data_IF_433451658017
#
_entry.id   IF_433451658017
#
_cell.length_a   1.000
_cell.length_b   1.000
_cell.length_c   1.000
_cell.angle_alpha   90.00
_cell.angle_beta   90.00
_cell.angle_gamma   90.00
#
_symmetry.space_group_name_H-M   'P 1'
#
loop_
_entity.id
_entity.type
_entity.pdbx_description
1 polymer ?
#
# COMPACT_ATOMS: atom_id res chain seq x y z
N UNK A 1 -32.59 2.99 -3.71
CA UNK A 1 -32.05 2.07 -3.26
C UNK A 1 -32.09 1.44 -1.84
N UNK A 2 -32.35 0.11 -1.81
CA UNK A 2 -32.78 -0.42 0.19
C UNK A 2 -31.37 -0.85 0.90
N UNK A 3 -32.22 -0.42 2.05
CA UNK A 3 -30.62 -0.68 3.18
C UNK A 3 -30.46 -1.87 2.90
N UNK A 4 -30.99 -3.29 2.22
CA UNK A 4 -30.13 -4.29 1.84
C UNK A 4 -29.36 -3.99 0.97
N UNK A 5 -29.65 -3.32 -0.09
CA UNK A 5 -28.76 -3.10 -0.99
C UNK A 5 -27.82 -2.09 -0.90
N UNK A 6 -27.41 -1.49 0.55
CA UNK A 6 -26.48 -0.72 0.72
C UNK A 6 -25.47 -1.15 1.87
N UNK A 7 -26.16 -2.42 2.46
CA UNK A 7 -25.22 -3.38 3.52
C UNK A 7 -24.62 -4.35 2.35
N UNK A 8 -25.02 -4.59 1.29
CA UNK A 8 -24.39 -5.62 0.52
C UNK A 8 -23.37 -4.80 -0.28
N UNK A 9 -23.40 -3.12 -0.84
CA UNK A 9 -22.27 -2.41 -1.58
C UNK A 9 -21.05 -2.07 -0.44
N UNK A 10 -21.61 -2.10 1.18
CA UNK A 10 -20.20 -1.69 2.04
C UNK A 10 -19.87 -2.82 2.68
N UNK A 11 -20.21 -4.17 2.16
CA UNK A 11 -19.85 -5.56 2.34
C UNK A 11 -19.19 -5.90 1.08
N UNK A 12 -19.11 -5.46 0.40
CA UNK A 12 -18.55 -5.72 -1.31
C UNK A 12 -16.85 -4.85 -0.71
N UNK A 13 -17.44 -3.23 -0.65
CA UNK A 13 -16.16 -2.29 -0.52
C UNK A 13 -15.42 -2.69 0.76
N UNK A 14 -15.73 -3.27 2.16
CA UNK A 14 -14.75 -4.08 2.59
C UNK A 14 -13.81 -4.75 2.23
N UNK A 15 -14.04 -5.54 1.28
CA UNK A 15 -13.78 -7.08 0.82
C UNK A 15 -12.40 -6.36 -0.40
N UNK A 16 -13.00 -5.71 -0.90
CA UNK A 16 -12.02 -4.69 -2.06
C UNK A 16 -10.85 -4.16 -1.17
N UNK A 17 -11.19 -3.27 -0.19
CA UNK A 17 -10.08 -2.64 0.76
C UNK A 17 -9.22 -3.45 1.39
N UNK A 18 -9.88 -4.88 1.98
CA UNK A 18 -8.73 -5.81 2.20
C UNK A 18 -8.25 -6.36 1.66
N UNK A 19 -8.87 -6.42 0.01
CA UNK A 19 -7.99 -7.14 -0.88
C UNK A 19 -6.68 -6.18 -1.27
N UNK A 20 -6.65 -4.65 -1.80
CA UNK A 20 -6.22 -3.47 -1.86
C UNK A 20 -4.75 -3.22 -0.61
N UNK A 21 -5.05 -3.56 0.69
CA UNK A 21 -4.53 -3.54 1.71
C UNK A 21 -3.30 -4.68 1.66
N UNK A 22 -3.42 -6.10 1.16
CA UNK A 22 -2.62 -7.48 0.88
C UNK A 22 -1.84 -7.15 -0.04
N UNK A 23 -2.05 -6.36 -1.43
CA UNK A 23 -1.36 -5.97 -2.43
C UNK A 23 -0.27 -4.99 -2.15
N UNK A 24 -0.63 -4.34 -1.33
CA UNK A 24 0.11 -3.01 -1.13
C UNK A 24 1.15 -3.35 -0.11
N UNK A 25 0.52 -4.25 1.00
CA UNK A 25 1.87 -4.99 2.05
C UNK A 25 2.98 -6.07 1.24
N UNK A 26 2.34 -6.72 0.27
CA UNK A 26 3.35 -7.61 -0.62
C UNK A 26 4.30 -6.43 -1.68
N UNK A 27 3.67 -5.42 -2.44
CA UNK A 27 4.56 -4.39 -3.14
C UNK A 27 5.90 -3.64 -1.96
N UNK A 28 5.24 -3.44 -0.67
CA UNK A 28 6.09 -2.43 0.14
C UNK A 28 7.47 -3.77 0.75
N UNK A 29 6.65 -5.08 0.74
CA UNK A 29 7.79 -5.86 1.06
C UNK A 29 8.81 -5.92 0.08
N UNK A 30 8.42 -5.80 -1.15
CA UNK A 30 9.37 -5.95 -2.45
C UNK A 30 10.08 -4.80 -2.80
N UNK A 31 9.37 -3.61 -2.77
CA UNK A 31 10.09 -2.80 -2.58
C UNK A 31 11.47 -2.85 -1.81
N UNK A 32 10.93 -2.86 -0.40
CA UNK A 32 12.61 -2.81 0.85
C UNK A 32 13.59 -3.46 0.50
N UNK A 33 12.82 -5.12 -0.19
CA UNK A 33 13.84 -5.88 -0.36
C UNK A 33 14.59 -5.30 -1.76
N UNK A 34 14.60 -5.13 -2.58
CA UNK A 34 14.73 -4.51 -3.58
C UNK A 34 16.12 -3.16 -3.14
N UNK A 35 15.48 -2.53 -2.46
CA UNK A 35 16.50 -1.30 -1.67
C UNK A 35 17.60 -2.15 -1.07
N UNK A 36 17.76 -3.13 -0.40
CA UNK A 36 18.40 -4.00 0.41
C UNK A 36 19.54 -4.94 -0.79
N UNK A 37 19.04 -5.26 -2.07
CA UNK A 37 19.93 -5.56 -2.80
C UNK A 37 20.69 -4.17 -3.71
N UNK A 38 19.88 -3.17 -4.11
CA UNK A 38 20.47 -2.27 -4.77
C UNK A 38 20.89 -1.42 -3.36
N UNK A 39 21.31 -1.54 -2.13
CA UNK A 39 22.46 -1.06 -1.37
C UNK A 39 23.77 -1.92 -1.47
N UNK A 40 23.29 -3.35 -1.29
CA UNK A 40 24.37 -4.19 -1.17
C UNK A 40 25.04 -4.42 -2.41
N UNK A 41 24.50 -3.99 -3.67
CA UNK A 41 25.22 -3.82 -4.71
C UNK A 41 26.12 -2.32 -4.89
N UNK A 42 25.48 -1.46 -4.11
CA UNK A 42 26.44 -0.46 -4.20
C UNK A 42 27.58 -0.19 -3.20
N UNK A 43 27.64 -0.88 -2.53
CA UNK A 43 28.83 -1.23 -1.73
C UNK A 43 30.17 -1.16 -3.12
N UNK A 44 29.82 -1.87 -3.88
CA UNK A 44 30.73 -2.21 -4.85
C UNK A 44 30.85 -1.04 -5.88
N UNK A 45 29.87 -0.64 -6.53
CA UNK A 45 29.82 0.75 -7.03
C UNK A 45 29.55 1.95 -7.00
N UNK A 46 30.25 3.09 -7.23
CA UNK A 46 29.88 4.27 -6.91
C UNK A 46 29.02 4.80 -7.93
N UNK A 47 28.30 4.46 -9.00
CA UNK A 47 27.76 5.45 -10.26
C UNK A 47 26.43 6.15 -9.15
N UNK A 48 26.10 7.32 -10.24
CA UNK A 48 25.11 8.14 -9.67
C UNK A 48 23.89 7.89 -10.29
N UNK A 49 23.44 6.56 -11.11
CA UNK A 49 22.33 5.88 -11.23
C UNK A 49 21.65 5.37 -10.34
N UNK A 50 22.57 4.45 -9.09
CA UNK A 50 22.37 3.63 -8.42
C UNK A 50 21.69 4.64 -6.92
N UNK A 51 22.44 5.75 -6.61
CA UNK A 51 21.56 6.63 -6.05
C UNK A 51 20.53 7.20 -6.64
N UNK A 52 19.99 7.46 -7.45
CA UNK A 52 18.83 7.98 -8.41
C UNK A 52 17.82 6.76 -8.20
N UNK A 53 18.29 5.28 -8.25
CA UNK A 53 16.70 4.53 -7.98
C UNK A 53 16.61 4.58 -6.58
N UNK A 54 17.62 4.20 -5.55
CA UNK A 54 17.55 4.39 -4.23
C UNK A 54 16.41 5.21 -4.02
N UNK A 55 16.36 6.85 -4.72
CA UNK A 55 15.42 7.79 -4.60
C UNK A 55 14.40 7.41 -4.90
N UNK A 56 14.03 6.97 -5.93
CA UNK A 56 12.72 6.20 -6.76
C UNK A 56 12.21 5.51 -5.61
N UNK A 57 12.89 4.58 -5.31
CA UNK A 57 12.71 3.40 -4.29
C UNK A 57 12.11 3.83 -3.15
N UNK A 58 12.46 4.78 -2.20
CA UNK A 58 11.89 5.50 -1.09
C UNK A 58 10.90 6.51 -1.43
N UNK A 59 10.65 6.79 -2.59
CA UNK A 59 9.46 7.73 -2.97
C UNK A 59 8.46 6.76 -3.14
N UNK A 60 8.80 5.73 -3.94
CA UNK A 60 7.80 4.80 -4.15
C UNK A 60 7.26 4.21 -1.89
N UNK A 61 8.02 4.14 -1.39
CA UNK A 61 7.81 3.31 0.03
C UNK A 61 6.88 4.58 0.69
N UNK A 62 7.17 5.81 0.29
CA UNK A 62 6.24 7.04 1.14
C UNK A 62 5.04 7.00 0.13
N UNK A 63 5.13 6.73 -0.61
CA UNK A 63 3.24 6.63 -1.65
C UNK A 63 2.53 5.31 -1.04
N UNK A 64 3.39 4.15 -0.70
CA UNK A 64 2.68 3.14 -0.11
C UNK A 64 2.40 3.46 1.06
N UNK A 65 2.69 3.83 1.55
CA UNK A 65 2.79 4.17 3.10
C UNK A 65 1.45 4.89 3.60
N UNK A 66 1.42 6.46 2.29
CA UNK A 66 -0.04 6.79 1.86
C UNK A 66 -1.14 6.11 1.73
N UNK A 67 -0.92 5.24 0.81
CA UNK A 67 -2.02 4.51 0.29
C UNK A 67 -2.80 3.19 1.23
N UNK A 68 -1.46 2.46 2.31
CA UNK A 68 -1.79 1.84 3.40
C UNK A 68 -2.68 2.78 4.55
N UNK A 69 -2.52 3.93 4.73
CA UNK A 69 -3.29 4.57 5.57
C UNK A 69 -4.71 4.96 5.53
N UNK A 70 -4.48 5.49 3.67
CA UNK A 70 -6.02 5.85 3.31
C UNK A 70 -6.75 4.71 3.29
N UNK A 71 -6.55 3.44 3.19
CA UNK A 71 -6.96 2.20 2.92
C UNK A 71 -7.47 1.98 4.34
N UNK A 72 -6.43 2.39 5.68
CA UNK A 72 -6.96 1.65 6.70
C UNK A 72 -8.22 2.65 7.03
N UNK A 73 -8.09 4.14 7.22
CA UNK A 73 -9.13 4.91 7.45
C UNK A 73 -10.73 4.17 5.97
N UNK A 74 -10.37 4.08 5.35
CA UNK A 74 -11.92 3.50 4.04
C UNK A 74 -12.44 2.41 5.23
N UNK A 75 -11.39 1.50 5.75
CA UNK A 75 -12.11 0.22 6.49
C UNK A 75 -12.50 0.90 7.92
N UNK A 76 -11.85 1.51 8.46
CA UNK A 76 -13.02 2.04 9.74
C UNK A 76 -13.90 3.18 9.50
N UNK A 77 -14.10 3.94 8.28
CA UNK A 77 -15.46 4.56 8.34
C UNK A 77 -16.33 3.69 7.48
N UNK A 78 -16.10 2.06 6.78
CA UNK A 78 -17.02 1.42 5.90
C UNK A 78 -17.69 0.76 7.75
N UNK A 79 -16.60 0.55 8.67
CA UNK A 79 -17.41 -0.08 9.66
C UNK A 79 -17.88 0.89 10.64
N UNK A 80 -17.79 2.28 10.80
CA UNK A 80 -19.15 2.79 11.16
C UNK A 80 -20.08 3.03 10.67
N UNK A 81 -19.88 2.59 9.59
CA UNK A 81 -21.34 2.76 8.36
C UNK A 81 -22.36 1.66 8.20
N UNK A 82 -21.91 0.45 8.82
CA UNK A 82 -22.63 -0.92 9.09
C UNK A 82 -22.56 -1.05 10.26
N UNK A 83 -22.68 -0.26 11.73
CA UNK A 83 -22.66 -0.11 12.35
C UNK A 83 -23.89 0.78 13.30
N UNK A 84 -24.30 1.52 12.10
CA UNK A 84 -25.42 2.44 11.90
C UNK A 84 -26.56 1.81 11.20
#
# INVERSE_FOLDING_TARGET
MSLMQVLQQVTQLQRQVDDQARLLETFVRDNRQNMTFVQAELKGSSKGHDVKLMGSMRQAEDGLRKAERALANASVALLRVRAK
#
